data_IF_431716545867
#
_entry.id   IF_431716545867
#
_cell.length_a   1.000
_cell.length_b   1.000
_cell.length_c   1.000
_cell.angle_alpha   90.00
_cell.angle_beta   90.00
_cell.angle_gamma   90.00
#
_symmetry.space_group_name_H-M   'P 1'
#
loop_
_entity.id
_entity.type
_entity.pdbx_description
1 polymer ?
#
# COMPACT_ATOMS: atom_id res chain seq x y z
N UNK A 1 18.85 -15.84 10.68
CA UNK A 1 17.66 -14.97 11.41
C UNK A 1 16.46 -15.63 11.33
N UNK A 2 15.76 -14.96 12.28
CA UNK A 2 14.45 -15.80 12.51
C UNK A 2 13.47 -15.26 11.21
N UNK A 3 12.83 -15.85 10.15
CA UNK A 3 11.38 -14.61 9.73
C UNK A 3 10.41 -14.68 10.57
N UNK A 4 9.71 -13.15 10.65
CA UNK A 4 8.50 -13.07 11.48
C UNK A 4 7.51 -12.97 10.50
N UNK A 5 6.66 -13.61 10.30
CA UNK A 5 5.39 -13.72 8.88
C UNK A 5 4.33 -12.38 8.87
N UNK A 6 5.04 -11.70 10.15
CA UNK A 6 3.66 -10.45 10.17
C UNK A 6 4.47 -9.51 10.97
N UNK A 7 4.12 -7.86 10.52
CA UNK A 7 4.58 -6.70 11.60
C UNK A 7 3.74 -7.06 12.92
N UNK A 8 2.77 -7.04 12.97
CA UNK A 8 1.71 -6.77 13.78
C UNK A 8 1.12 -8.33 14.50
N UNK A 9 0.59 -8.45 15.52
CA UNK A 9 0.19 -9.21 16.22
C UNK A 9 -1.28 -9.98 15.30
N UNK A 10 -1.46 -11.10 15.48
CA UNK A 10 -2.77 -11.16 14.55
C UNK A 10 -3.53 -13.15 15.24
N UNK A 11 -4.58 -12.47 15.45
CA UNK A 11 -5.31 -13.68 16.75
C UNK A 11 -5.48 -15.04 15.23
N UNK A 12 -5.86 -14.55 14.00
CA UNK A 12 -6.02 -15.49 13.23
C UNK A 12 -4.66 -16.11 12.95
N UNK A 13 -3.67 -16.06 13.01
CA UNK A 13 -2.20 -16.94 12.74
C UNK A 13 -1.61 -17.29 14.10
N UNK A 14 -2.52 -16.76 15.51
CA UNK A 14 -2.03 -17.63 16.85
C UNK A 14 -0.74 -16.68 17.28
N UNK A 15 -0.25 -16.17 16.60
CA UNK A 15 1.23 -14.84 16.84
C UNK A 15 1.50 -14.14 17.88
N UNK A 16 1.91 -14.51 18.89
CA UNK A 16 2.38 -13.66 19.52
C UNK A 16 3.45 -12.93 18.66
N UNK A 17 4.03 -14.08 18.03
CA UNK A 17 5.41 -13.63 17.20
C UNK A 17 5.01 -12.52 16.10
N UNK A 18 5.22 -11.18 16.33
CA UNK A 18 5.63 -10.46 14.94
C UNK A 18 6.83 -9.47 15.22
N UNK A 19 7.17 -8.45 14.40
CA UNK A 19 7.86 -7.54 14.44
C UNK A 19 7.41 -6.53 16.04
N UNK A 20 6.50 -6.21 15.92
CA UNK A 20 6.10 -5.18 16.70
C UNK A 20 6.35 -5.72 18.08
N UNK A 21 6.08 -7.05 18.09
CA UNK A 21 5.80 -7.54 19.64
C UNK A 21 7.68 -8.41 19.77
N UNK A 22 8.65 -8.48 18.77
CA UNK A 22 9.86 -9.46 19.27
C UNK A 22 10.51 -7.83 19.87
N UNK A 23 11.69 -7.99 20.10
CA UNK A 23 12.42 -6.88 20.28
C UNK A 23 14.17 -6.90 18.88
N UNK A 24 13.27 -6.75 17.60
CA UNK A 24 14.86 -7.09 16.72
C UNK A 24 15.82 -5.53 17.08
N UNK A 25 16.63 -6.21 16.51
CA UNK A 25 18.19 -5.62 16.20
C UNK A 25 17.90 -4.42 15.15
N UNK A 26 18.29 -3.47 15.74
CA UNK A 26 17.67 -2.34 14.52
C UNK A 26 18.81 -2.40 13.45
N UNK A 27 20.31 -2.83 13.44
CA UNK A 27 21.41 -3.57 12.66
C UNK A 27 20.51 -4.82 11.62
N UNK A 28 19.75 -5.47 12.19
CA UNK A 28 19.52 -6.45 11.33
C UNK A 28 18.29 -6.26 10.29
N UNK A 29 17.36 -4.88 10.63
CA UNK A 29 16.27 -4.32 10.26
C UNK A 29 17.28 -3.72 8.88
N UNK A 30 18.03 -2.58 9.33
CA UNK A 30 19.10 -1.52 8.79
C UNK A 30 19.39 -3.10 7.57
N UNK A 31 19.91 -3.62 7.73
CA UNK A 31 20.85 -4.54 6.28
C UNK A 31 19.64 -5.13 5.55
N UNK A 32 18.87 -5.78 5.87
CA UNK A 32 17.44 -6.54 4.96
C UNK A 32 16.72 -5.27 3.91
N UNK A 33 16.65 -4.39 4.85
CA UNK A 33 16.22 -2.82 4.04
C UNK A 33 17.60 -2.60 3.13
N UNK A 34 18.24 -2.43 3.24
CA UNK A 34 19.26 -2.16 2.41
C UNK A 34 19.59 -3.11 1.42
N UNK A 35 19.56 -4.62 1.66
CA UNK A 35 19.60 -5.17 0.22
C UNK A 35 18.48 -5.77 -0.27
N UNK A 36 16.89 -5.23 -0.07
CA UNK A 36 16.11 -4.96 -0.38
C UNK A 36 15.98 -3.65 -1.35
N UNK A 37 16.09 -2.31 -1.13
CA UNK A 37 16.67 -1.65 -2.26
C UNK A 37 17.39 -1.79 -3.08
N UNK A 38 19.25 -2.30 -2.69
CA UNK A 38 20.05 -2.25 -3.99
C UNK A 38 19.47 -3.36 -4.61
N UNK A 39 18.60 -4.62 -4.13
CA UNK A 39 18.21 -5.46 -4.94
C UNK A 39 17.16 -4.79 -6.52
N UNK A 40 16.08 -3.88 -5.76
CA UNK A 40 15.46 -3.45 -6.32
C UNK A 40 15.92 -3.09 -7.78
N UNK A 41 16.68 -1.80 -7.05
CA UNK A 41 17.35 -0.50 -7.56
C UNK A 41 18.32 -1.51 -8.84
N UNK A 42 19.49 -2.31 -8.70
CA UNK A 42 19.99 -2.86 -9.37
C UNK A 42 18.73 -3.85 -10.94
N UNK A 43 17.86 -4.80 -10.31
CA UNK A 43 17.20 -4.94 -11.22
C UNK A 43 16.06 -4.29 -11.81
N UNK A 44 15.77 -2.59 -11.53
CA UNK A 44 14.50 -1.92 -11.76
C UNK A 44 15.05 -1.00 -11.84
N UNK A 45 16.30 -0.37 -12.58
CA UNK A 45 17.29 1.09 -12.30
C UNK A 45 16.16 2.48 -12.77
N UNK A 46 15.19 2.26 -13.20
CA UNK A 46 14.36 3.11 -13.72
C UNK A 46 12.86 3.19 -12.08
N UNK A 47 13.03 2.36 -11.03
CA UNK A 47 12.27 2.58 -9.99
C UNK A 47 12.91 4.12 -9.14
N UNK A 48 11.44 4.56 -8.84
CA UNK A 48 11.98 6.02 -8.29
C UNK A 48 11.33 6.02 -6.70
N UNK A 49 10.57 4.96 -6.56
CA UNK A 49 10.36 5.18 -5.20
C UNK A 49 9.56 3.92 -4.43
N UNK A 50 9.62 3.63 -2.80
CA UNK A 50 8.95 2.51 -2.29
C UNK A 50 8.12 2.78 -1.44
N UNK A 51 7.17 1.72 -1.43
CA UNK A 51 6.55 1.90 -0.24
C UNK A 51 5.88 1.24 0.68
N UNK A 52 6.37 1.41 2.09
CA UNK A 52 5.95 0.24 3.34
C UNK A 52 4.82 -0.57 3.16
N UNK A 53 5.23 -1.95 3.48
CA UNK A 53 4.38 -2.90 3.46
C UNK A 53 3.51 -2.95 4.97
N UNK A 54 2.75 -2.69 5.39
CA UNK A 54 1.77 -2.80 6.65
C UNK A 54 2.28 -1.82 7.48
N UNK A 55 3.01 -0.38 6.89
CA UNK A 55 3.34 0.35 7.91
C UNK A 55 4.67 -0.44 8.96
N UNK A 56 5.27 -1.00 8.41
CA UNK A 56 6.38 -1.80 9.29
C UNK A 56 7.10 -0.52 10.00
N UNK A 57 7.50 0.75 9.72
CA UNK A 57 8.27 1.81 10.11
C UNK A 57 7.70 2.23 11.52
N UNK A 58 6.66 1.93 11.86
CA UNK A 58 5.75 2.49 13.01
C UNK A 58 5.83 1.67 14.15
N UNK A 59 6.92 0.50 13.59
CA UNK A 59 6.94 0.04 15.12
C UNK A 59 7.76 0.06 16.38
N UNK A 60 8.27 1.26 16.30
CA UNK A 60 9.10 2.28 17.10
C UNK A 60 10.20 3.11 15.98
N UNK A 61 10.17 3.98 16.69
CA UNK A 61 10.66 5.07 16.41
C UNK A 61 11.88 5.04 15.38
N UNK A 62 12.94 4.37 16.29
CA UNK A 62 14.22 3.29 15.46
C UNK A 62 14.04 3.64 13.78
N UNK A 63 13.06 2.78 13.55
CA UNK A 63 12.46 2.01 12.71
C UNK A 63 12.29 2.96 12.02
N UNK A 64 11.35 3.78 12.41
CA UNK A 64 11.44 5.09 11.14
C UNK A 64 12.00 5.74 11.31
N UNK A 65 13.21 6.20 11.76
CA UNK A 65 14.20 7.43 11.49
C UNK A 65 14.91 6.68 10.39
N UNK A 66 15.51 5.03 10.67
CA UNK A 66 16.19 4.40 9.89
C UNK A 66 15.60 4.23 8.35
N UNK A 67 14.41 3.90 8.19
CA UNK A 67 13.86 3.81 7.13
C UNK A 67 13.47 5.14 6.35
N UNK A 68 13.63 6.57 6.95
CA UNK A 68 13.53 7.36 6.07
C UNK A 68 14.88 7.69 5.91
N UNK A 69 16.25 7.28 6.99
CA UNK A 69 17.78 7.54 6.18
C UNK A 69 17.81 6.75 4.99
N UNK A 70 17.34 6.03 5.19
CA UNK A 70 17.72 4.87 3.83
C UNK A 70 17.13 5.24 2.79
N UNK A 71 15.90 5.70 2.86
CA UNK A 71 15.36 6.61 1.95
C UNK A 71 16.05 7.43 1.25
N UNK A 72 16.40 8.34 1.75
CA UNK A 72 17.40 9.34 1.38
C UNK A 72 18.52 9.33 0.84
N UNK A 73 19.28 8.13 1.40
CA UNK A 73 20.84 7.76 1.22
C UNK A 73 21.01 7.10 -0.55
N UNK A 74 19.31 5.85 -0.68
CA UNK A 74 19.44 5.65 -1.94
C UNK A 74 18.24 6.61 -3.15
N UNK A 75 17.89 7.38 -2.69
CA UNK A 75 17.58 8.80 -3.72
C UNK A 75 15.82 7.88 -4.28
N UNK A 76 15.21 7.50 -3.23
CA UNK A 76 13.65 6.58 -3.23
C UNK A 76 12.66 7.42 -3.23
N UNK A 77 11.66 7.95 -3.84
CA UNK A 77 10.87 8.70 -2.97
C UNK A 77 9.96 7.42 -2.37
N UNK A 78 8.48 8.20 -1.26
CA UNK A 78 8.28 7.26 -0.26
C UNK A 78 6.91 8.36 -0.10
N UNK A 79 6.15 7.21 0.12
CA UNK A 79 4.60 7.77 1.11
C UNK A 79 5.12 7.52 2.38
N UNK A 80 6.10 8.09 3.05
CA UNK A 80 5.93 7.81 4.50
C UNK A 80 6.05 9.38 5.05
N UNK A 81 4.20 9.47 5.06
CA UNK A 81 4.14 11.34 5.23
C UNK A 81 5.17 12.40 4.99
N UNK A 82 5.82 12.07 3.64
CA UNK A 82 7.10 13.53 3.60
C UNK A 82 6.23 14.03 2.42
N UNK A 83 5.02 13.99 2.12
CA UNK A 83 4.28 14.82 1.31
C UNK A 83 3.03 15.06 1.56
N UNK A 84 2.78 16.00 1.51
CA UNK A 84 1.41 16.79 1.91
C UNK A 84 0.27 16.24 1.00
N UNK A 85 -0.20 15.05 0.58
CA UNK A 85 -0.74 13.54 0.25
C UNK A 85 -1.88 13.72 1.32
N UNK A 86 -3.37 13.65 0.79
CA UNK A 86 -4.48 13.20 1.54
C UNK A 86 -4.59 11.76 1.72
N UNK A 87 -4.71 11.01 2.69
CA UNK A 87 -5.65 9.89 2.20
C UNK A 87 -7.03 9.85 2.22
N UNK A 88 -7.15 8.83 1.02
CA UNK A 88 -8.61 9.07 0.56
C UNK A 88 -9.22 7.26 0.57
N UNK A 89 -9.98 6.88 1.52
CA UNK A 89 -10.74 5.70 1.01
C UNK A 89 -12.01 5.78 0.12
N UNK A 90 -11.89 5.35 -1.56
CA UNK A 90 -13.11 5.38 -2.35
C UNK A 90 -13.92 4.76 -1.80
N UNK A 91 -13.91 3.07 -1.22
CA UNK A 91 -14.68 1.82 -1.25
C UNK A 91 -15.55 2.09 0.05
N UNK A 92 -14.98 2.79 1.20
CA UNK A 92 -15.51 2.84 2.45
C UNK A 92 -15.64 1.13 2.70
N UNK A 93 -17.06 0.71 3.29
CA UNK A 93 -17.62 -0.58 3.64
C UNK A 93 -18.21 -1.98 2.86
N UNK A 94 -17.76 -0.90 1.36
CA UNK A 94 -18.60 -1.95 0.25
C UNK A 94 -17.81 -3.31 0.30
N UNK A 95 -18.35 -3.92 -0.01
CA UNK A 95 -18.44 -5.38 -0.45
C UNK A 95 -18.83 -6.19 -2.02
N UNK A 96 -19.22 -5.82 -2.68
CA UNK A 96 -19.30 -5.45 -4.07
C UNK A 96 -18.68 -4.49 -5.13
N UNK A 97 -18.64 -5.00 -6.76
CA UNK A 97 -18.27 -4.21 -7.50
C UNK A 97 -19.27 -2.90 -7.31
N UNK A 98 -20.18 -3.27 -7.73
CA UNK A 98 -21.34 -2.15 -7.93
C UNK A 98 -21.36 -0.96 -6.78
N UNK A 99 -21.29 -2.06 -5.12
CA UNK A 99 -21.45 -0.59 -4.05
C UNK A 99 -20.31 -0.26 -4.05
N UNK A 100 -18.68 -0.43 -4.37
CA UNK A 100 -17.73 0.21 -4.74
C UNK A 100 -17.53 1.08 -5.93
N UNK A 101 -18.29 1.23 -7.33
CA UNK A 101 -18.22 2.13 -7.96
C UNK A 101 -19.40 3.34 -7.30
N UNK A 102 -20.30 3.43 -6.91
CA UNK A 102 -21.76 4.20 -6.20
C UNK A 102 -20.35 5.07 -5.38
N UNK A 103 -19.67 4.26 -4.34
CA UNK A 103 -18.98 4.99 -2.98
C UNK A 103 -17.93 5.78 -3.91
N UNK A 104 -17.31 5.30 -4.39
CA UNK A 104 -15.93 5.91 -5.29
C UNK A 104 -16.47 6.87 -6.11
N UNK A 105 -17.70 7.13 -6.46
CA UNK A 105 -18.15 7.92 -7.78
C UNK A 105 -18.78 9.11 -6.64
N UNK A 106 -19.30 9.02 -5.26
CA UNK A 106 -19.91 9.88 -4.76
C UNK A 106 -18.84 10.68 -3.69
N UNK A 107 -17.83 10.14 -3.31
CA UNK A 107 -16.44 10.43 -2.78
C UNK A 107 -15.70 11.41 -3.82
N UNK A 108 -15.55 11.11 -5.11
CA UNK A 108 -14.81 11.53 -5.74
C UNK A 108 -15.63 12.79 -6.39
N UNK A 109 -16.75 12.93 -6.22
CA UNK A 109 -18.00 13.70 -6.55
C UNK A 109 -17.66 15.07 -5.32
N UNK A 110 -17.35 15.15 -3.75
CA UNK A 110 -17.20 15.45 -3.37
C UNK A 110 -15.72 15.52 -2.84
N UNK A 111 -14.55 15.03 -3.57
CA UNK A 111 -13.47 15.83 -3.71
C UNK A 111 -13.25 17.51 -3.30
N UNK A 112 -12.20 17.50 -2.75
CA UNK A 112 -11.78 19.17 -1.82
C UNK A 112 -10.71 19.32 -3.50
N UNK A 113 -10.37 20.63 -3.71
CA UNK A 113 -9.08 20.57 -4.40
C UNK A 113 -8.13 19.76 -3.67
N UNK A 114 -6.97 19.49 -4.18
CA UNK A 114 -5.61 18.86 -3.67
C UNK A 114 -4.99 17.27 -4.35
N UNK A 115 -4.01 17.17 -3.16
CA UNK A 115 -3.12 15.66 -3.98
C UNK A 115 -3.71 14.62 -3.24
N UNK A 116 -4.19 13.62 -3.75
CA UNK A 116 -4.80 12.24 -2.97
C UNK A 116 -4.16 10.67 -3.12
N UNK A 117 -4.02 10.11 -1.79
CA UNK A 117 -3.78 8.46 -2.01
C UNK A 117 -4.33 7.95 -1.69
N UNK A 118 -4.98 7.19 -3.11
CA UNK A 118 -5.88 5.92 -2.82
C UNK A 118 -5.08 4.44 -2.58
N UNK A 119 -4.74 3.58 -1.83
CA UNK A 119 -4.33 2.51 -1.46
C UNK A 119 -5.14 1.43 -1.70
N UNK A 120 -5.23 0.42 -2.50
CA UNK A 120 -6.00 -0.55 -2.58
C UNK A 120 -4.86 -1.60 -3.50
N UNK A 121 -5.86 -2.72 -2.91
CA UNK A 121 -4.95 -4.18 -3.40
C UNK A 121 -6.39 -5.31 -4.45
N UNK A 122 -6.28 -4.44 -5.65
CA UNK A 122 -6.55 -5.24 -6.61
C UNK A 122 -5.69 -6.82 -6.85
N UNK A 123 -7.03 -7.69 -6.97
CA UNK A 123 -6.13 -8.98 -7.37
C UNK A 123 -7.67 -9.55 -8.26
N UNK A 124 -7.30 -10.56 -9.27
CA UNK A 124 -8.56 -10.85 -10.14
C UNK A 124 -8.85 -12.50 -9.02
N UNK A 125 -9.61 -12.93 -9.43
CA UNK A 125 -10.03 -14.27 -8.74
C UNK A 125 -10.30 -14.94 -9.38
N UNK A 126 -8.27 -16.01 -9.74
CA UNK A 126 -8.50 -17.11 -10.64
C UNK A 126 -9.72 -18.33 -10.32
N UNK A 127 -10.20 -18.45 -10.94
CA UNK A 127 -11.05 -19.77 -11.46
C UNK A 127 -10.69 -20.77 -10.83
N UNK A 128 -11.30 -21.64 -9.88
CA UNK A 128 -10.58 -22.98 -9.20
C UNK A 128 -9.46 -23.31 -8.50
N UNK A 129 -8.36 -21.73 -8.59
CA UNK A 129 -7.13 -22.50 -7.73
C UNK A 129 -6.69 -21.21 -6.51
N UNK A 130 -8.02 -20.74 -5.70
CA UNK A 130 -7.28 -20.04 -4.71
C UNK A 130 -7.07 -20.83 -3.65
N UNK A 131 -5.89 -21.21 -3.65
CA UNK A 131 -4.99 -21.69 -2.35
C UNK A 131 -4.83 -20.33 -1.12
N UNK A 132 -5.50 -19.62 -0.61
CA UNK A 132 -5.38 -18.91 0.44
C UNK A 132 -5.22 -19.98 1.42
N UNK A 133 -3.63 -19.59 2.32
CA UNK A 133 -3.36 -20.49 3.34
C UNK A 133 -3.85 -20.23 4.93
N UNK A 134 -4.19 -18.92 4.93
CA UNK A 134 -4.98 -18.46 6.30
C UNK A 134 -6.26 -18.59 5.87
N UNK A 135 -6.54 -18.46 7.68
CA UNK A 135 -8.33 -18.29 7.80
C UNK A 135 -8.40 -16.70 7.24
N UNK A 136 -9.86 -16.61 6.91
CA UNK A 136 -10.02 -15.51 6.04
C UNK A 136 -9.75 -15.10 4.89
N UNK A 137 -8.85 -15.74 4.22
CA UNK A 137 -8.48 -15.37 2.91
C UNK A 137 -9.56 -15.64 1.58
N UNK A 138 -10.38 -16.07 1.75
CA UNK A 138 -11.80 -16.31 1.03
C UNK A 138 -12.33 -14.53 0.37
N UNK A 139 -12.52 -14.18 1.77
CA UNK A 139 -13.66 -12.76 1.55
C UNK A 139 -12.59 -12.07 1.39
N UNK A 140 -11.34 -11.84 1.59
CA UNK A 140 -10.18 -10.63 1.31
C UNK A 140 -10.27 -11.28 -0.58
N UNK A 141 -9.95 -12.23 -0.62
CA UNK A 141 -10.19 -12.51 -2.26
C UNK A 141 -11.32 -11.94 -2.87
N UNK A 142 -12.38 -12.70 -2.40
CA UNK A 142 -13.24 -11.74 -2.99
C UNK A 142 -13.36 -9.97 -3.00
N UNK A 143 -13.20 -9.71 -1.68
CA UNK A 143 -13.36 -8.20 -1.82
C UNK A 143 -12.29 -7.74 -2.74
N UNK A 144 -10.85 -7.77 -2.96
CA UNK A 144 -10.10 -7.86 -3.82
C UNK A 144 -9.96 -7.80 -5.78
N UNK A 145 -11.36 -8.93 -5.41
CA UNK A 145 -11.49 -9.16 -7.32
C UNK A 145 -12.63 -7.84 -7.25
N UNK A 146 -13.82 -8.04 -6.50
CA UNK A 146 -14.67 -6.72 -6.75
C UNK A 146 -13.77 -5.36 -6.39
N UNK A 147 -12.86 -5.02 -5.66
CA UNK A 147 -11.83 -4.06 -6.07
C UNK A 147 -11.16 -3.71 -7.60
N UNK A 148 -10.90 -5.25 -7.85
CA UNK A 148 -10.47 -5.28 -9.21
C UNK A 148 -11.44 -4.63 -10.75
N UNK A 149 -12.79 -5.52 -10.43
CA UNK A 149 -14.33 -5.08 -10.92
C UNK A 149 -14.60 -3.28 -11.03
N UNK A 150 -14.39 -3.01 -10.08
CA UNK A 150 -14.80 -1.58 -9.52
C UNK A 150 -13.46 -0.82 -10.23
N UNK A 151 -12.41 -0.63 -9.91
CA UNK A 151 -11.49 -0.23 -10.58
C UNK A 151 -11.45 0.00 -12.11
N UNK A 152 -11.96 -0.92 -12.91
CA UNK A 152 -11.97 -0.92 -14.49
C UNK A 152 -13.57 -0.93 -14.97
N UNK A 153 -14.30 0.46 -13.99
CA UNK A 153 -15.84 0.16 -14.52
C UNK A 153 -15.84 1.70 -15.28
N UNK A 154 -16.27 1.63 -16.32
CA UNK A 154 -15.91 2.87 -16.98
C UNK A 154 -16.62 4.09 -16.24
N UNK A 155 -17.85 4.23 -15.63
CA UNK A 155 -17.71 4.95 -15.00
C UNK A 155 -17.06 5.72 -14.32
N UNK A 156 -16.05 4.98 -13.24
CA UNK A 156 -15.11 5.67 -12.69
C UNK A 156 -14.07 6.66 -13.87
N UNK A 157 -14.07 6.04 -14.98
CA UNK A 157 -13.47 7.05 -15.85
C UNK A 157 -14.09 8.16 -16.25
N UNK A 158 -15.18 7.96 -16.27
CA UNK A 158 -16.18 9.41 -16.91
C UNK A 158 -16.34 10.51 -15.94
N UNK A 159 -16.07 9.83 -14.23
CA UNK A 159 -16.29 10.85 -13.64
C UNK A 159 -15.20 11.70 -12.93
N UNK A 160 -14.02 10.80 -13.15
CA UNK A 160 -12.52 11.32 -13.19
C UNK A 160 -12.30 12.23 -14.23
N UNK A 161 -12.63 11.99 -15.75
CA UNK A 161 -12.61 13.02 -16.62
C UNK A 161 -13.40 14.39 -16.42
N UNK A 162 -14.83 14.09 -15.80
CA UNK A 162 -16.16 14.99 -15.30
C UNK A 162 -15.29 16.21 -14.48
N UNK A 163 -14.82 15.43 -13.39
CA UNK A 163 -13.77 16.70 -12.64
C UNK A 163 -12.39 17.01 -12.71
N UNK A 164 -12.19 16.52 -13.96
CA UNK A 164 -10.61 16.66 -14.60
C UNK A 164 -9.66 16.46 -13.41
N UNK A 165 -9.65 15.35 -12.84
CA UNK A 165 -8.56 14.77 -12.19
C UNK A 165 -7.56 14.07 -12.72
N UNK A 166 -6.33 14.17 -12.38
CA UNK A 166 -5.26 13.91 -12.93
C UNK A 166 -5.17 12.63 -11.86
N UNK A 167 -4.67 11.81 -12.78
CA UNK A 167 -4.21 10.36 -12.37
C UNK A 167 -2.61 10.67 -12.18
N UNK A 168 -1.61 10.91 -11.42
CA UNK A 168 -0.27 10.41 -11.54
C UNK A 168 0.20 9.35 -10.03
N UNK A 169 1.25 9.41 -10.54
CA UNK A 169 2.25 7.76 -9.91
C UNK A 169 2.87 9.08 -9.02
N UNK A 170 4.12 8.48 -7.82
CA UNK A 170 5.05 9.03 -7.07
C UNK A 170 6.01 9.84 -8.37
N UNK A 171 6.34 9.26 -9.33
CA UNK A 171 7.62 10.09 -10.37
C UNK A 171 6.63 11.14 -10.65
N UNK A 172 5.85 11.67 -10.43
CA UNK A 172 5.22 13.03 -11.10
C UNK A 172 5.11 14.21 -10.15
N UNK A 173 5.57 13.71 -8.52
CA UNK A 173 5.54 14.10 -7.23
C UNK A 173 6.51 14.83 -7.30
N UNK A 174 7.07 16.20 -7.91
CA UNK A 174 8.41 16.77 -8.10
C UNK A 174 8.66 17.43 -6.35
N UNK A 175 9.01 16.47 -5.73
CA UNK A 175 9.16 17.61 -4.10
C UNK A 175 11.32 17.26 -3.98
N UNK A 176 11.51 16.17 -4.33
CA UNK A 176 12.72 16.27 -4.11
C UNK A 176 14.18 17.09 -5.17
N UNK A 177 13.93 18.53 -5.31
CA UNK A 177 14.89 19.08 -6.09
C UNK A 177 15.53 20.25 -5.05
#
# INVERSE_FOLDING_TARGET
GNFLPMVWPNEAYGTDQALATSSPEISEIEQELQAQLERILHDLPTCSHATAHMAFYTVAPAVMHLTIGLIRKYRVDSNLRLFPMKSVDLFGEASTAEEMVENAIHVIENLKHGTYECVTHPCLLAQGKQRHWHIGAEDDARYRDATTQALADDRLKEIIKKHRIRLIGYRDLKFWH
#
